data_IF_978380730914
#
_entry.id   IF_978380730914
#
_cell.length_a   1.000
_cell.length_b   1.000
_cell.length_c   1.000
_cell.angle_alpha   90.00
_cell.angle_beta   90.00
_cell.angle_gamma   90.00
#
_symmetry.space_group_name_H-M   'P 1'
#
loop_
_entity.id
_entity.type
_entity.pdbx_description
1 polymer ?
#
# COMPACT_ATOMS: atom_id res chain seq x y z
N UNK A 1 -15.96 14.16 36.36
CA UNK A 1 -14.78 13.97 35.56
C UNK A 1 -14.66 14.57 34.46
N UNK A 2 -14.01 15.54 34.57
CA UNK A 2 -13.43 16.74 33.20
C UNK A 2 -12.96 15.70 32.45
N UNK A 3 -13.88 15.89 31.29
CA UNK A 3 -13.19 15.88 30.25
C UNK A 3 -12.35 16.70 29.29
N UNK A 4 -11.05 15.97 29.10
CA UNK A 4 -10.19 16.80 28.27
C UNK A 4 -10.71 17.81 27.11
N UNK A 5 -10.76 19.17 26.93
CA UNK A 5 -10.84 19.79 25.72
C UNK A 5 -9.78 19.82 24.79
N UNK A 6 -10.33 18.81 23.97
CA UNK A 6 -9.12 18.65 22.74
C UNK A 6 -8.89 20.04 21.88
N UNK A 7 -8.38 20.29 21.64
CA UNK A 7 -7.66 21.85 21.47
C UNK A 7 -7.80 21.41 19.80
N UNK A 8 -8.21 22.34 18.55
CA UNK A 8 -8.54 21.85 17.49
C UNK A 8 -6.80 22.20 17.04
N UNK A 9 -5.72 22.45 17.43
CA UNK A 9 -4.42 22.62 17.28
C UNK A 9 -3.57 21.27 17.20
N UNK A 10 -4.03 20.82 18.52
CA UNK A 10 -3.95 19.40 18.68
C UNK A 10 -4.01 18.23 17.43
N UNK A 11 -5.27 18.21 17.20
CA UNK A 11 -6.38 17.57 15.96
C UNK A 11 -5.25 17.47 14.61
N UNK A 12 -5.36 19.04 14.45
CA UNK A 12 -4.89 19.73 13.24
C UNK A 12 -2.91 18.88 12.97
N UNK A 13 -2.30 18.56 14.38
CA UNK A 13 -0.76 17.98 14.52
C UNK A 13 -0.93 16.79 14.04
N UNK A 14 -2.10 15.96 14.50
CA UNK A 14 -2.13 14.45 14.51
C UNK A 14 -2.97 14.46 13.26
N UNK A 15 -3.96 14.69 12.88
CA UNK A 15 -4.06 14.45 11.68
C UNK A 15 -2.86 14.47 10.35
N UNK A 16 -2.61 15.65 10.32
CA UNK A 16 -1.62 16.32 9.49
C UNK A 16 -0.09 15.05 9.40
N UNK A 17 0.12 14.55 10.68
CA UNK A 17 1.42 13.42 10.67
C UNK A 17 1.09 11.83 10.24
N UNK A 18 -0.45 11.71 9.63
CA UNK A 18 -1.06 10.42 9.53
C UNK A 18 -1.08 10.61 7.62
N UNK A 19 -0.86 11.89 7.33
CA UNK A 19 -0.66 12.00 5.58
C UNK A 19 -0.11 11.12 4.80
N UNK A 20 1.41 11.02 5.14
CA UNK A 20 2.48 10.53 4.98
C UNK A 20 2.20 8.89 4.60
N UNK A 21 1.74 8.38 5.86
CA UNK A 21 1.60 6.61 5.69
C UNK A 21 0.37 6.45 5.12
N UNK A 22 -0.87 7.40 4.40
CA UNK A 22 -2.30 7.24 3.90
C UNK A 22 -1.22 7.06 2.35
N UNK A 23 -0.53 8.20 1.87
CA UNK A 23 0.12 8.19 0.88
C UNK A 23 0.85 7.11 0.19
N UNK A 24 1.77 7.12 1.32
CA UNK A 24 2.92 5.64 0.93
C UNK A 24 1.75 4.62 1.03
N UNK A 25 0.88 3.94 1.78
CA UNK A 25 0.04 3.10 1.32
C UNK A 25 -1.07 2.84 0.47
N UNK A 26 -1.30 4.35 -0.17
CA UNK A 26 -2.05 4.00 -1.33
C UNK A 26 -1.07 4.29 -2.80
N UNK A 27 0.07 4.52 -2.56
CA UNK A 27 1.02 4.04 -3.39
C UNK A 27 1.18 2.58 -3.96
N UNK A 28 1.56 2.27 -2.44
CA UNK A 28 1.86 0.35 -2.58
C UNK A 28 0.50 -0.19 -2.88
N UNK A 29 -0.82 0.13 -2.83
CA UNK A 29 -2.28 -0.85 -3.02
C UNK A 29 -1.80 -0.12 -4.94
N UNK A 30 -1.46 0.91 -5.41
CA UNK A 30 -1.55 0.74 -6.64
C UNK A 30 -0.69 0.41 -7.25
N UNK A 31 0.19 0.33 -7.20
CA UNK A 31 1.73 -0.25 -8.04
C UNK A 31 1.70 -1.81 -8.05
N UNK A 32 1.12 -2.46 -6.82
CA UNK A 32 1.07 -4.22 -6.81
C UNK A 32 0.64 -5.02 -8.26
N UNK A 33 -0.51 -4.85 -8.19
CA UNK A 33 -1.26 -5.77 -8.89
C UNK A 33 -2.81 -4.93 -9.24
N UNK A 34 -3.25 -5.23 -11.10
CA UNK A 34 -4.47 -4.30 -11.15
C UNK A 34 -5.81 -5.19 -10.68
N UNK A 35 -5.33 -6.95 -10.73
CA UNK A 35 -6.65 -7.61 -10.65
C UNK A 35 -6.76 -7.04 -8.65
N UNK A 36 -6.13 -7.22 -7.81
CA UNK A 36 -6.25 -6.90 -6.79
C UNK A 36 -6.73 -5.46 -6.37
N UNK A 37 -6.17 -4.65 -7.50
CA UNK A 37 -6.70 -3.05 -7.32
C UNK A 37 -8.25 -3.41 -7.67
N UNK A 38 -8.90 -3.94 -9.04
CA UNK A 38 -10.08 -4.05 -9.49
C UNK A 38 -10.89 -4.61 -8.33
N UNK A 39 -10.49 -5.47 -7.45
CA UNK A 39 -11.17 -5.70 -6.28
C UNK A 39 -10.75 -4.88 -4.87
N UNK A 40 -10.63 -3.65 -4.51
CA UNK A 40 -10.33 -2.86 -3.65
C UNK A 40 -9.22 -3.80 -2.76
N UNK A 41 -8.11 -4.48 -3.36
CA UNK A 41 -7.36 -5.23 -2.56
C UNK A 41 -7.95 -6.41 -1.55
N UNK A 42 -9.24 -6.82 -1.43
CA UNK A 42 -9.63 -7.56 -0.91
C UNK A 42 -9.48 -8.59 -0.93
N UNK A 43 -8.41 -9.25 -1.26
CA UNK A 43 -7.65 -10.57 -1.92
C UNK A 43 -7.03 -11.47 -1.09
N UNK A 44 -7.39 -11.40 0.43
CA UNK A 44 -6.57 -11.91 1.18
C UNK A 44 -7.38 -13.41 1.21
N UNK A 45 -8.65 -14.02 0.83
CA UNK A 45 -9.38 -15.07 0.75
C UNK A 45 -8.95 -15.70 -0.93
N UNK A 46 -9.22 -14.97 -2.17
CA UNK A 46 -8.65 -15.08 -3.26
C UNK A 46 -7.67 -14.41 -3.44
N UNK A 47 -6.20 -14.81 -3.16
CA UNK A 47 -5.49 -13.56 -3.80
C UNK A 47 -4.67 -14.18 -5.46
N UNK A 48 -4.60 -13.18 -6.39
CA UNK A 48 -4.39 -12.80 -7.93
C UNK A 48 -2.65 -13.71 -8.24
N UNK A 49 -2.76 -14.98 -8.41
CA UNK A 49 -2.39 -16.11 -9.22
C UNK A 49 -0.47 -14.96 -8.10
N UNK A 50 0.64 -15.44 -9.61
CA UNK A 50 1.80 -14.95 -8.53
C UNK A 50 1.86 -13.77 -7.83
N UNK A 51 1.03 -12.43 -7.56
CA UNK A 51 1.39 -11.83 -7.01
C UNK A 51 0.20 -11.61 -5.73
N UNK A 52 0.25 -13.17 -5.61
CA UNK A 52 -0.50 -13.55 -4.05
C UNK A 52 0.86 -13.29 -2.96
N UNK A 53 1.98 -13.06 -3.25
CA UNK A 53 3.48 -12.69 -3.06
C UNK A 53 2.98 -11.24 -2.21
N UNK A 54 2.19 -10.31 -2.38
CA UNK A 54 2.35 -9.55 -1.93
C UNK A 54 0.83 -9.09 -0.80
N UNK A 55 0.30 -10.20 -1.12
CA UNK A 55 -1.08 -10.25 -0.57
C UNK A 55 -1.34 -11.51 0.53
N UNK A 56 -1.21 -12.87 0.00
CA UNK A 56 -1.28 -14.07 1.46
C UNK A 56 -0.58 -14.60 0.43
N UNK A 57 1.07 -15.13 0.66
CA UNK A 57 2.06 -16.06 0.33
C UNK A 57 1.38 -17.74 0.24
N UNK A 58 0.46 -17.67 0.96
CA UNK A 58 -0.33 -19.06 1.36
C UNK A 58 -0.88 -19.61 -0.37
N UNK A 59 -1.61 -18.85 -0.89
CA UNK A 59 -2.21 -19.01 -2.34
C UNK A 59 -0.96 -19.56 -3.05
N UNK A 60 0.74 -18.95 -2.98
CA UNK A 60 1.30 -19.45 -4.33
C UNK A 60 1.95 -20.96 -4.60
N UNK A 61 0.69 -21.75 -3.28
CA UNK A 61 0.95 -22.86 -3.52
C UNK A 61 -0.06 -23.36 -4.53
N UNK A 62 -1.30 -22.87 -4.56
CA UNK A 62 -2.09 -23.11 -5.61
C UNK A 62 -1.89 -23.04 -7.14
N UNK A 63 -0.51 -22.67 -7.27
CA UNK A 63 -0.07 -22.03 -8.19
C UNK A 63 0.84 -23.58 -9.09
N UNK A 64 -0.14 -24.01 -10.28
CA UNK A 64 0.64 -25.08 -10.97
C UNK A 64 1.50 -24.78 -12.48
N UNK A 65 2.98 -25.70 -12.04
CA UNK A 65 3.68 -25.05 -12.67
C UNK A 65 4.59 -23.35 -12.51
N UNK A 66 5.36 -23.21 -13.59
CA UNK A 66 5.88 -22.42 -13.73
C UNK A 66 5.11 -20.71 -15.01
N UNK A 67 4.32 -19.72 -14.34
CA UNK A 67 3.46 -19.06 -14.46
C UNK A 67 4.54 -17.38 -14.72
N UNK A 68 3.90 -16.91 -15.38
CA UNK A 68 4.45 -15.52 -15.87
C UNK A 68 3.75 -14.54 -15.81
N UNK A 69 3.28 -13.72 -15.23
CA UNK A 69 2.22 -12.42 -15.60
C UNK A 69 2.74 -11.21 -15.77
N UNK A 70 2.49 -10.32 -16.41
CA UNK A 70 2.36 -9.09 -17.29
C UNK A 70 1.34 -8.39 -17.05
N UNK A 71 1.22 -7.27 -16.45
CA UNK A 71 0.63 -6.04 -16.31
C UNK A 71 1.19 -4.76 -16.19
N UNK A 72 0.30 -4.23 -16.69
CA UNK A 72 0.68 -2.57 -16.98
C UNK A 72 -1.00 -2.13 -16.62
N UNK A 73 0.14 -0.59 -15.84
CA UNK A 73 -0.91 0.64 -15.89
C UNK A 73 -0.44 1.67 -15.87
N UNK A 74 -1.39 2.55 -16.62
CA UNK A 74 -1.66 3.59 -16.95
C UNK A 74 -1.56 5.03 -16.26
N UNK A 75 -0.43 5.29 -15.17
CA UNK A 75 -0.78 6.21 -13.91
C UNK A 75 0.47 6.84 -14.18
N UNK A 76 -0.03 8.11 -13.52
CA UNK A 76 1.16 9.39 -13.04
C UNK A 76 1.37 8.85 -11.91
N UNK A 77 2.90 8.61 -11.59
CA UNK A 77 3.46 8.78 -10.29
C UNK A 77 4.32 9.58 -10.07
N UNK A 78 4.33 10.97 -9.69
CA UNK A 78 5.21 11.43 -8.90
C UNK A 78 5.29 10.97 -7.63
N UNK A 79 6.74 10.13 -7.64
CA UNK A 79 7.33 9.66 -6.37
C UNK A 79 8.85 10.49 -6.15
N UNK A 80 8.65 11.43 -5.14
CA UNK A 80 9.90 12.29 -4.67
C UNK A 80 10.42 11.83 -3.84
N UNK A 81 11.78 11.56 -4.03
CA UNK A 81 12.65 10.68 -2.87
C UNK A 81 13.91 11.16 -2.57
N UNK A 82 14.30 11.80 -0.95
CA UNK A 82 15.26 12.46 -1.32
C UNK A 82 16.34 11.60 0.07
N UNK A 83 17.76 10.89 -0.68
CA UNK A 83 18.52 10.38 0.26
C UNK A 83 19.11 10.97 0.72
N UNK A 84 19.89 10.95 2.00
CA UNK A 84 20.49 11.61 2.23
C UNK A 84 21.46 10.57 3.31
N UNK A 85 22.80 10.22 2.81
CA UNK A 85 23.50 9.44 3.21
C UNK A 85 23.86 10.09 4.55
N UNK A 86 24.46 9.88 5.61
CA UNK A 86 25.63 10.40 6.72
C UNK A 86 26.84 10.32 6.48
N UNK A 87 27.61 11.65 6.98
CA UNK A 87 29.13 11.47 6.68
C UNK A 87 29.63 9.97 7.51
N UNK A 88 30.69 9.62 6.36
CA UNK A 88 31.37 7.91 7.08
C UNK A 88 32.26 8.21 8.10
#
# INVERSE_FOLDING_TARGET
>A
MKYPKLCPLTMAIVISGFSSFANAQLGQNLAVDIRSLSMGNAVTADPPGISAVHFNPAALAKIDGLQTDVQGILANFDIQREFSAPPG
#
